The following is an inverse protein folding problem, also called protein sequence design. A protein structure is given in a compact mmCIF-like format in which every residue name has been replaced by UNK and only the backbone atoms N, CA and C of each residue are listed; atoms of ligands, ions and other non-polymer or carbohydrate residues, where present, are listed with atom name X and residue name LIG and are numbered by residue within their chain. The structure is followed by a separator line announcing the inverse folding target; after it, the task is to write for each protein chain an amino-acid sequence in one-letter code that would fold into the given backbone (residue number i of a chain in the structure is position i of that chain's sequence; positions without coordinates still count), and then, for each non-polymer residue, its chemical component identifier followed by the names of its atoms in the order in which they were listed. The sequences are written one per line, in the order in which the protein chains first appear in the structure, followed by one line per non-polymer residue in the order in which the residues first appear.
data_IF_105306875643
#
_entry.id   IF_105306875643
#
_cell.length_a   1.000
_cell.length_b   1.000
_cell.length_c   1.000
_cell.angle_alpha   90.00
_cell.angle_beta   90.00
_cell.angle_gamma   90.00
#
_symmetry.space_group_name_H-M   'P 1'
#
loop_
_entity.id
_entity.type
_entity.pdbx_description
1 polymer ?
#
# COMPACT_ATOMS: atom_id res chain seq x y z
N UNK A 1 43.95 21.90 39.31
CA UNK A 1 44.64 23.25 39.72
C UNK A 1 45.49 23.02 41.54
N UNK A 2 46.81 23.04 41.40
CA UNK A 2 47.09 22.34 42.38
C UNK A 2 47.10 23.80 43.77
N UNK A 3 46.22 23.73 44.56
CA UNK A 3 46.79 24.33 46.14
C UNK A 3 47.14 24.09 47.14
N UNK A 4 48.14 24.54 47.16
CA UNK A 4 49.07 24.57 48.22
C UNK A 4 48.84 25.21 49.54
N UNK A 5 48.61 24.24 50.32
CA UNK A 5 48.07 25.19 51.74
C UNK A 5 49.68 25.73 52.61
N UNK A 6 49.57 26.54 52.62
CA UNK A 6 51.18 26.75 53.85
C UNK A 6 50.77 26.79 54.83
N UNK A 7 50.69 25.77 56.35
CA UNK A 7 50.83 26.03 57.48
C UNK A 7 52.54 26.39 58.00
N UNK A 8 52.31 27.98 58.47
CA UNK A 8 53.78 28.73 59.16
C UNK A 8 53.06 28.47 60.46
N UNK A 9 53.20 27.50 61.62
CA UNK A 9 53.38 27.74 62.76
C UNK A 9 55.14 28.59 63.13
N UNK A 10 54.52 29.91 63.77
CA UNK A 10 55.65 30.41 64.39
C UNK A 10 55.61 30.27 66.00
N UNK A 11 56.42 29.78 66.89
CA UNK A 11 56.71 30.22 68.29
C UNK A 11 57.85 30.42 68.49
N UNK A 12 57.47 32.31 69.01
CA UNK A 12 59.01 32.87 69.08
C UNK A 12 58.99 32.94 70.18
N UNK A 13 60.61 32.69 70.75
CA UNK A 13 61.68 33.13 71.42
C UNK A 13 62.74 32.35 71.87
N UNK A 14 63.56 33.33 71.65
CA UNK A 14 65.15 33.48 71.54
C UNK A 14 66.12 33.21 71.02
N UNK A 15 66.84 33.86 70.68
CA UNK A 15 67.91 34.23 69.50
C UNK A 15 68.34 32.79 69.72
N UNK A 16 68.70 31.87 68.37
CA UNK A 16 69.25 30.73 67.94
C UNK A 16 68.74 30.16 66.02
N UNK A 17 70.10 30.10 65.50
CA UNK A 17 69.89 30.15 63.64
C UNK A 17 68.57 29.20 63.29
N UNK A 18 67.50 29.85 62.93
CA UNK A 18 66.40 29.25 62.22
C UNK A 18 67.15 28.33 61.33
N UNK A 19 66.81 27.09 61.19
CA UNK A 19 66.88 25.88 60.57
C UNK A 19 65.03 26.12 60.34
N UNK A 20 64.55 26.30 58.85
CA UNK A 20 63.34 26.34 58.69
C UNK A 20 63.39 24.88 57.34
N UNK A 21 62.88 23.64 58.49
CA UNK A 21 62.70 22.38 57.72
C UNK A 21 61.37 22.93 56.95
N UNK A 22 61.20 22.71 55.89
CA UNK A 22 60.18 22.42 55.06
C UNK A 22 59.63 21.58 54.67
N UNK A 23 58.97 20.93 55.20
CA UNK A 23 57.85 19.68 55.41
C UNK A 23 56.65 20.08 53.91
N UNK A 24 57.34 19.47 52.57
CA UNK A 24 55.76 19.81 51.73
C UNK A 24 55.14 18.38 51.80
N UNK A 25 53.98 18.70 52.20
CA UNK A 25 52.65 17.61 52.49
C UNK A 25 52.25 17.87 51.09
N UNK A 26 52.50 17.01 49.86
CA UNK A 26 51.67 16.67 48.92
C UNK A 26 50.12 15.95 49.61
N UNK A 27 49.29 16.37 49.65
CA UNK A 27 47.86 15.82 49.41
C UNK A 27 47.68 15.66 47.79
N UNK A 28 47.77 14.26 47.28
CA UNK A 28 47.46 13.62 46.14
C UNK A 28 45.85 13.16 46.76
N UNK A 29 45.16 13.99 45.97
CA UNK A 29 43.32 13.64 45.78
C UNK A 29 43.25 12.18 45.31
N UNK A 30 43.34 11.17 46.16
CA UNK A 30 43.19 9.89 46.06
C UNK A 30 42.13 9.59 44.75
N UNK A 31 42.05 9.70 43.96
CA UNK A 31 40.70 8.85 42.59
C UNK A 31 39.94 7.69 43.65
N UNK A 32 38.81 7.87 43.76
CA UNK A 32 37.78 7.13 44.19
C UNK A 32 37.41 5.94 42.87
N UNK A 33 38.05 4.11 42.80
CA UNK A 33 38.18 3.67 41.57
C UNK A 33 37.03 3.17 41.52
N UNK A 34 36.23 2.74 40.77
CA UNK A 34 35.00 1.98 40.54
C UNK A 34 35.66 0.55 40.67
N UNK A 35 34.83 -0.35 41.71
CA UNK A 35 34.56 -1.63 41.90
C UNK A 35 33.81 -2.52 41.46
N UNK A 36 32.51 -2.00 41.12
CA UNK A 36 31.78 -2.55 39.80
C UNK A 36 31.42 -1.79 38.52
N UNK A 37 30.89 -2.33 37.29
CA UNK A 37 30.15 -1.77 36.74
C UNK A 37 28.91 -2.64 36.30
N UNK A 38 27.86 -2.39 35.63
CA UNK A 38 26.72 -2.99 35.26
C UNK A 38 25.64 -2.39 34.27
N UNK A 39 25.28 -2.58 32.87
CA UNK A 39 24.63 -2.20 32.15
C UNK A 39 22.65 -2.33 33.51
N UNK A 40 22.30 -1.37 33.17
CA UNK A 40 20.55 -0.62 33.65
C UNK A 40 20.00 -1.75 33.25
N UNK A 41 20.17 -1.90 31.82
CA UNK A 41 19.02 -2.62 30.69
C UNK A 41 18.71 -3.99 31.05
N UNK A 42 19.70 -4.26 31.55
CA UNK A 42 19.92 -6.02 31.82
C UNK A 42 20.91 -6.60 31.51
N UNK A 43 20.69 -7.85 30.72
CA UNK A 43 21.82 -8.70 29.90
C UNK A 43 21.53 -8.86 28.59
N UNK A 44 20.36 -8.13 27.99
CA UNK A 44 19.69 -8.15 27.03
C UNK A 44 18.42 -7.17 26.43
N UNK A 45 18.49 -6.06 25.42
CA UNK A 45 17.59 -5.74 24.61
C UNK A 45 17.20 -5.61 23.00
N UNK A 46 15.94 -5.45 23.36
CA UNK A 46 15.53 -5.40 21.99
C UNK A 46 15.03 -4.18 21.23
N UNK A 47 15.39 -3.76 20.28
CA UNK A 47 15.38 -2.32 19.54
C UNK A 47 14.70 -2.99 18.03
N UNK A 48 13.63 -1.84 17.35
CA UNK A 48 13.27 -1.91 16.45
C UNK A 48 14.69 -1.10 15.59
N UNK A 49 14.29 -1.35 13.84
CA UNK A 49 15.44 -0.26 13.45
C UNK A 49 14.50 0.67 13.12
N UNK A 50 15.59 1.51 13.41
CA UNK A 50 15.39 3.26 13.65
C UNK A 50 15.55 3.81 15.01
N UNK A 51 15.79 2.40 15.79
CA UNK A 51 15.12 3.23 17.40
C UNK A 51 16.22 3.97 17.87
N UNK A 52 16.76 4.87 18.53
CA UNK A 52 17.70 5.05 19.34
C UNK A 52 17.36 4.94 20.79
N UNK A 53 18.80 4.43 21.28
CA UNK A 53 18.87 4.22 23.22
C UNK A 53 19.97 4.63 23.59
N UNK A 54 19.70 5.41 24.90
CA UNK A 54 21.01 5.58 25.61
C UNK A 54 21.47 5.12 26.59
N UNK A 55 22.34 4.22 26.65
CA UNK A 55 22.69 3.07 27.65
C UNK A 55 22.71 3.59 29.14
N UNK A 56 21.80 3.15 29.97
CA UNK A 56 22.73 3.81 31.66
C UNK A 56 23.20 2.63 32.22
N UNK A 57 24.20 3.08 32.68
CA UNK A 57 25.32 2.30 34.01
C UNK A 57 25.18 2.74 34.98
N UNK A 58 25.59 1.11 35.93
CA UNK A 58 25.42 1.72 37.03
C UNK A 58 27.15 1.65 37.82
N UNK A 59 27.82 2.40 38.30
CA UNK A 59 29.36 2.09 38.82
C UNK A 59 28.99 2.48 40.45
N UNK A 60 30.04 1.36 41.01
CA UNK A 60 30.05 1.27 42.31
C UNK A 60 31.54 1.46 42.63
N UNK A 61 31.99 2.54 43.68
CA UNK A 61 30.53 3.43 44.63
C UNK A 61 30.56 4.34 43.58
N UNK A 62 29.36 4.95 43.55
CA UNK A 62 28.90 5.98 42.51
C UNK A 62 29.53 7.29 42.57
N UNK A 63 30.43 7.64 43.35
CA UNK A 63 31.45 8.82 43.62
C UNK A 63 32.91 8.52 42.22
N UNK A 64 32.77 7.31 41.97
CA UNK A 64 34.21 7.10 41.36
C UNK A 64 33.91 7.89 40.27
N UNK A 65 34.85 8.59 39.32
CA UNK A 65 35.02 9.96 38.22
C UNK A 65 35.20 9.67 36.81
N UNK A 66 35.83 7.87 36.78
CA UNK A 66 36.15 7.80 35.59
C UNK A 66 34.83 7.58 34.64
N UNK A 67 35.47 7.91 33.25
CA UNK A 67 34.95 8.45 31.90
C UNK A 67 34.21 6.87 31.22
N UNK A 68 33.06 6.35 31.16
CA UNK A 68 32.78 4.63 30.77
C UNK A 68 33.34 4.90 29.20
N UNK A 69 33.64 3.60 28.43
CA UNK A 69 33.98 3.85 27.09
C UNK A 69 33.48 2.90 26.85
N UNK A 70 32.57 3.04 26.11
CA UNK A 70 31.44 2.02 25.39
C UNK A 70 32.13 1.45 23.84
N UNK A 71 32.01 -0.02 23.52
CA UNK A 71 32.45 -0.25 22.32
C UNK A 71 31.40 -1.34 21.71
N UNK A 72 31.59 -1.95 20.68
CA UNK A 72 31.02 -3.03 20.15
C UNK A 72 32.17 -4.18 20.37
N UNK A 73 31.65 -5.67 20.60
CA UNK A 73 32.12 -6.73 20.97
C UNK A 73 31.99 -7.49 19.14
N UNK A 74 33.59 -7.38 18.58
CA UNK A 74 33.90 -7.57 17.34
C UNK A 74 33.60 -9.66 17.85
N UNK A 75 32.39 -9.70 17.54
CA UNK A 75 32.27 -11.45 16.90
C UNK A 75 32.18 -11.63 15.40
N UNK A 76 33.19 -12.34 15.17
CA UNK A 76 33.81 -12.36 13.58
C UNK A 76 32.75 -12.37 12.49
N UNK A 77 30.90 -13.07 12.79
CA UNK A 77 29.96 -13.41 12.02
C UNK A 77 29.06 -12.03 11.55
N UNK A 78 29.53 -11.21 11.69
CA UNK A 78 28.62 -9.67 11.30
C UNK A 78 29.68 -8.40 11.66
N UNK A 79 29.86 -7.18 10.67
CA UNK A 79 30.22 -5.99 11.42
C UNK A 79 29.35 -5.83 12.22
N UNK A 80 29.28 -5.63 13.42
CA UNK A 80 28.12 -4.44 14.38
C UNK A 80 28.02 -3.23 13.97
N UNK A 81 29.08 -2.50 13.05
CA UNK A 81 28.60 -1.35 12.71
C UNK A 81 27.91 -1.24 11.01
N UNK A 82 27.76 -2.63 10.71
CA UNK A 82 26.46 -2.85 10.07
C UNK A 82 25.33 -2.73 10.49
N UNK A 83 24.81 -3.25 11.76
CA UNK A 83 23.56 -3.26 12.45
C UNK A 83 23.49 -1.78 13.19
N UNK A 84 24.18 -1.39 14.16
CA UNK A 84 23.96 -0.03 14.24
C UNK A 84 25.38 0.80 14.38
N UNK A 85 25.07 2.06 14.85
CA UNK A 85 26.43 3.01 15.33
C UNK A 85 26.40 3.22 16.93
N UNK A 86 27.34 3.57 17.55
CA UNK A 86 27.36 3.57 18.80
C UNK A 86 28.43 4.80 19.13
N UNK A 87 27.88 5.98 19.88
CA UNK A 87 28.82 6.84 19.86
C UNK A 87 29.50 7.00 21.43
N UNK A 88 30.33 7.58 21.75
CA UNK A 88 31.35 7.82 23.18
C UNK A 88 30.31 7.60 24.26
N UNK A 89 29.16 8.33 24.45
CA UNK A 89 28.59 8.71 25.36
C UNK A 89 27.74 7.47 25.72
N UNK A 90 27.41 6.31 25.10
CA UNK A 90 26.54 5.12 25.13
C UNK A 90 25.71 5.39 24.24
N UNK A 91 24.84 6.25 23.47
CA UNK A 91 24.54 6.48 22.62
C UNK A 91 24.08 5.44 21.32
N UNK A 92 23.10 4.52 21.34
CA UNK A 92 23.29 3.45 20.43
C UNK A 92 21.56 3.92 18.80
N UNK A 93 22.06 3.80 18.07
CA UNK A 93 21.39 3.90 17.07
C UNK A 93 21.51 2.75 16.23
N UNK A 94 19.84 1.66 16.13
CA UNK A 94 19.63 0.35 15.63
C UNK A 94 19.15 1.19 14.00
N UNK A 95 20.01 0.50 13.00
CA UNK A 95 20.28 0.62 11.30
C UNK A 95 19.86 -0.41 10.98
N UNK A 96 19.95 -1.56 10.84
CA UNK A 96 19.36 -2.82 10.49
C UNK A 96 19.66 -3.71 11.04
N UNK A 97 18.52 -4.81 10.65
CA UNK A 97 18.20 -6.11 11.36
C UNK A 97 19.43 -6.84 11.80
N UNK A 98 19.77 -7.64 13.10
CA UNK A 98 20.88 -8.29 13.10
C UNK A 98 20.86 -8.11 14.68
N UNK A 99 21.90 -8.77 15.29
CA UNK A 99 22.83 -8.61 16.92
C UNK A 99 23.99 -8.61 16.97
N UNK A 100 23.87 -7.44 17.96
CA UNK A 100 25.41 -7.24 18.57
C UNK A 100 25.52 -6.90 20.28
N UNK A 101 26.20 -7.23 20.74
CA UNK A 101 26.73 -7.18 22.04
C UNK A 101 27.95 -6.09 22.01
N UNK A 102 27.56 -5.16 22.97
CA UNK A 102 28.15 -4.08 23.38
C UNK A 102 29.04 -3.52 24.53
N UNK A 103 30.04 -3.43 25.15
CA UNK A 103 30.46 -3.49 26.01
C UNK A 103 31.09 -2.12 26.68
N UNK A 104 30.68 -2.03 28.12
CA UNK A 104 30.69 -0.76 28.73
C UNK A 104 32.63 -1.14 29.59
N UNK A 105 33.79 -0.16 29.32
CA UNK A 105 34.82 -0.14 30.25
C UNK A 105 35.21 0.87 31.23
N UNK A 106 35.06 0.28 32.47
CA UNK A 106 35.40 1.45 33.79
C UNK A 106 36.47 0.46 34.76
N UNK A 107 37.60 1.99 34.67
CA UNK A 107 39.02 1.29 35.44
C UNK A 107 39.29 0.24 35.33
N UNK A 108 38.59 -0.36 34.39
CA UNK A 108 39.80 -2.13 33.78
C UNK A 108 38.56 -3.04 33.92
N UNK A 109 37.24 -2.57 34.70
CA UNK A 109 36.29 -3.85 34.82
C UNK A 109 35.46 -3.56 33.85
N UNK A 110 34.42 -5.03 33.04
CA UNK A 110 33.53 -5.03 31.97
C UNK A 110 32.15 -5.07 32.95
N UNK A 111 31.61 -4.76 31.66
CA UNK A 111 30.23 -5.58 31.34
C UNK A 111 29.77 -5.32 30.05
N UNK A 112 28.25 -6.34 29.63
CA UNK A 112 28.26 -6.76 27.96
C UNK A 112 26.82 -6.60 28.46
N UNK A 113 25.96 -6.06 27.04
CA UNK A 113 24.56 -6.42 26.96
C UNK A 113 24.61 -6.34 25.52
N UNK A 114 23.68 -7.64 25.11
CA UNK A 114 23.30 -8.17 23.98
C UNK A 114 22.39 -6.94 23.57
N UNK A 115 22.14 -6.53 22.66
CA UNK A 115 21.39 -5.67 21.61
C UNK A 115 20.70 -6.26 19.94
N UNK A 116 19.47 -6.63 19.78
CA UNK A 116 18.76 -7.43 19.14
C UNK A 116 17.71 -6.56 18.50
N UNK A 117 18.77 -6.44 16.87
CA UNK A 117 18.00 -5.10 16.52
C UNK A 117 16.81 -6.18 15.18
N UNK A 118 15.33 -5.70 15.49
CA UNK A 118 14.29 -6.48 14.97
C UNK A 118 13.70 -5.31 13.60
N UNK A 119 12.90 -6.02 12.81
CA UNK A 119 12.30 -5.42 12.10
C UNK A 119 10.99 -4.59 12.36
N UNK A 120 10.69 -3.58 12.41
CA UNK A 120 9.04 -3.00 12.32
C UNK A 120 8.13 -3.47 11.12
N UNK A 121 7.17 -4.20 11.71
CA UNK A 121 6.77 -5.39 10.91
C UNK A 121 5.41 -4.14 10.45
N UNK A 122 5.15 -5.11 8.72
CA UNK A 122 3.40 -4.04 8.47
C UNK A 122 2.67 -4.51 9.01
N UNK A 123 1.71 -3.26 9.50
CA UNK A 123 0.39 -3.46 10.31
C UNK A 123 -0.96 -3.51 9.95
N UNK A 124 -0.90 -3.01 8.42
CA UNK A 124 -2.02 -2.91 7.16
C UNK A 124 -1.17 -2.69 6.10
N UNK A 125 -2.02 -3.27 5.15
CA UNK A 125 -1.84 -2.85 3.80
C UNK A 125 -3.35 -3.06 2.86
N UNK A 126 -3.50 -1.75 2.07
CA UNK A 126 -4.72 -1.47 1.23
C UNK A 126 -4.09 -0.90 0.02
N UNK A 127 -5.02 -1.28 -1.37
CA UNK A 127 -4.91 -1.32 -2.72
C UNK A 127 -5.70 -0.05 -2.57
N UNK A 128 -5.15 1.05 -3.04
CA UNK A 128 -5.85 2.91 -3.57
C UNK A 128 -6.82 2.80 -4.21
N UNK A 129 -7.62 1.60 -5.10
CA UNK A 129 -8.93 1.66 -5.55
C UNK A 129 -9.78 0.80 -4.61
N UNK A 130 -10.09 0.59 -3.82
CA UNK A 130 -11.30 0.53 -2.74
C UNK A 130 -11.68 -0.93 -3.80
N UNK A 131 -12.68 -1.70 -2.82
CA UNK A 131 -13.08 -2.72 -2.86
C UNK A 131 -13.36 -3.29 -4.35
N UNK A 132 -13.77 -2.60 -5.33
CA UNK A 132 -14.26 -2.74 -6.72
C UNK A 132 -13.72 -1.52 -7.78
N UNK A 133 -13.66 -2.52 -8.87
CA UNK A 133 -13.14 -1.59 -10.28
C UNK A 133 -13.96 -1.80 -11.42
N UNK A 134 -14.37 -0.83 -12.11
CA UNK A 134 -15.04 -1.45 -13.32
C UNK A 134 -14.06 -0.37 -14.55
N UNK A 135 -13.58 -1.92 -15.24
CA UNK A 135 -12.55 -1.06 -16.93
C UNK A 135 -13.25 -2.07 -17.71
N UNK A 136 -12.97 -1.16 -19.09
CA UNK A 136 -12.91 -2.04 -20.09
C UNK A 136 -11.74 -2.87 -20.37
N UNK A 137 -12.41 -3.87 -21.49
CA UNK A 137 -11.04 -4.97 -22.29
C UNK A 137 -10.23 -3.87 -23.41
N UNK A 138 -9.32 -3.69 -22.70
CA UNK A 138 -7.84 -3.05 -23.41
C UNK A 138 -7.70 -1.93 -22.93
N UNK A 139 -8.07 -1.54 -21.20
CA UNK A 139 -7.40 -0.89 -20.30
C UNK A 139 -6.55 -0.67 -19.64
N UNK A 140 -5.41 -0.25 -19.47
CA UNK A 140 -4.04 0.05 -18.96
C UNK A 140 -3.85 0.87 -17.70
N UNK A 141 -3.77 0.66 -16.64
CA UNK A 141 -3.46 1.51 -15.81
C UNK A 141 -2.59 0.54 -14.21
N UNK A 142 -2.13 1.87 -13.05
CA UNK A 142 -1.54 0.89 -11.88
C UNK A 142 -2.24 0.86 -11.24
N UNK A 143 -2.55 -0.03 -10.32
CA UNK A 143 -2.62 -0.34 -9.20
C UNK A 143 -1.33 0.02 -7.54
N UNK A 144 -1.85 0.75 -7.05
CA UNK A 144 -0.84 1.27 -5.96
C UNK A 144 -1.41 0.72 -4.63
N UNK A 145 -0.77 0.21 -3.48
CA UNK A 145 -0.91 0.28 -1.93
C UNK A 145 -0.43 1.35 -0.94
N UNK A 146 -1.18 1.38 0.13
CA UNK A 146 -1.04 2.45 1.05
C UNK A 146 -0.31 0.89 2.11
N UNK A 147 0.55 1.39 2.91
CA UNK A 147 1.28 0.56 3.75
C UNK A 147 1.54 0.84 5.15
N UNK A 148 1.07 0.60 6.06
CA UNK A 148 1.12 1.58 7.36
C UNK A 148 1.90 -0.31 8.27
N UNK A 149 2.74 0.81 9.50
CA UNK A 149 3.54 2.08 9.34
C UNK A 149 4.07 2.31 7.99
N UNK A 150 4.23 3.80 7.66
CA UNK A 150 5.10 4.18 6.23
C UNK A 150 6.67 3.79 6.85
N UNK A 151 6.86 3.53 7.85
CA UNK A 151 8.61 2.78 8.08
C UNK A 151 8.43 1.58 8.14
N UNK A 152 7.67 1.10 8.28
CA UNK A 152 8.12 -0.63 8.40
C UNK A 152 9.35 -0.92 7.08
N UNK A 153 9.96 -2.12 7.88
CA UNK A 153 11.42 -2.53 7.09
C UNK A 153 10.88 -3.46 5.65
N UNK A 154 9.97 -4.09 5.74
CA UNK A 154 10.01 -4.38 4.59
C UNK A 154 8.87 -3.92 3.93
N UNK A 155 8.68 -3.57 2.64
CA UNK A 155 7.36 -2.97 1.98
C UNK A 155 7.53 -3.60 0.47
N UNK A 156 8.07 -4.71 0.03
CA UNK A 156 7.82 -5.60 -0.89
C UNK A 156 6.59 -5.86 -0.99
N UNK A 157 5.82 -5.17 -2.31
CA UNK A 157 4.69 -6.08 -2.74
C UNK A 157 4.62 -7.01 -3.66
N UNK A 158 3.76 -8.38 -3.50
CA UNK A 158 3.73 -9.28 -4.62
C UNK A 158 2.61 -9.16 -4.76
N UNK A 159 2.29 -9.04 -6.27
CA UNK A 159 0.69 -8.86 -6.67
C UNK A 159 0.49 -10.36 -7.22
N UNK A 160 -0.57 -10.73 -7.18
CA UNK A 160 -0.81 -11.91 -7.77
C UNK A 160 -2.13 -11.77 -8.59
N UNK A 161 -2.84 -12.67 -8.84
CA UNK A 161 -4.30 -12.33 -9.60
C UNK A 161 -4.73 -13.82 -8.86
N UNK A 162 -5.54 -14.39 -7.59
CA UNK A 162 -6.61 -15.27 -7.30
C UNK A 162 -7.24 -16.48 -7.86
N UNK A 163 -6.32 -17.66 -8.35
CA UNK A 163 -7.51 -18.36 -8.89
C UNK A 163 -8.40 -18.44 -8.14
N UNK A 164 -9.99 -18.56 -9.09
CA UNK A 164 -10.91 -19.26 -8.96
C UNK A 164 -11.45 -21.10 -9.71
N UNK A 165 -11.41 -21.37 -8.88
CA UNK A 165 -11.84 -22.82 -10.00
C UNK A 165 -13.55 -22.79 -10.97
N UNK A 166 -12.90 -22.93 -11.98
CA UNK A 166 -13.63 -22.45 -12.91
C UNK A 166 -13.71 -21.27 -13.34
N UNK A 167 -13.24 -20.29 -13.64
CA UNK A 167 -12.22 -19.09 -14.04
C UNK A 167 -11.06 -19.43 -14.50
N UNK A 168 -10.62 -18.38 -16.25
CA UNK A 168 -9.40 -18.53 -16.67
C UNK A 168 -8.41 -17.52 -16.30
N UNK A 169 -7.53 -17.44 -16.15
CA UNK A 169 -6.70 -17.01 -15.81
C UNK A 169 -6.29 -15.66 -17.02
N UNK A 170 -6.70 -15.56 -17.94
CA UNK A 170 -6.47 -14.37 -19.28
C UNK A 170 -7.21 -13.29 -19.25
N UNK A 171 -7.67 -12.74 -18.06
CA UNK A 171 -8.73 -11.88 -17.73
C UNK A 171 -8.05 -10.37 -18.08
N UNK A 172 -6.75 -10.27 -17.26
CA UNK A 172 -5.54 -9.54 -17.27
C UNK A 172 -3.94 -10.29 -16.89
N UNK A 173 -3.35 -9.25 -17.26
CA UNK A 173 -2.05 -9.23 -16.89
C UNK A 173 -1.80 -8.63 -15.66
N UNK A 174 -0.58 -8.28 -14.55
CA UNK A 174 -0.46 -7.74 -13.46
C UNK A 174 1.08 -7.70 -13.08
N UNK A 175 2.10 -7.10 -13.80
CA UNK A 175 3.14 -7.06 -13.72
C UNK A 175 4.21 -6.69 -12.14
N UNK A 176 5.70 -6.65 -12.06
CA UNK A 176 5.79 -6.68 -9.86
C UNK A 176 5.63 -4.92 -9.61
N UNK A 177 5.36 -4.12 -10.85
CA UNK A 177 5.09 -2.94 -10.54
C UNK A 177 3.68 -2.55 -9.85
N UNK A 178 2.40 -3.19 -10.15
CA UNK A 178 1.41 -3.03 -10.07
C UNK A 178 0.36 -2.41 -11.17
N UNK A 179 1.62 -2.84 -12.54
CA UNK A 179 0.82 -2.18 -13.82
C UNK A 179 0.15 -3.18 -14.88
N UNK A 180 -1.01 -3.17 -14.48
CA UNK A 180 -2.38 -3.70 -14.99
C UNK A 180 -2.94 -3.89 -16.60
N UNK A 181 -2.87 -4.79 -17.53
CA UNK A 181 -3.45 -4.62 -19.18
C UNK A 181 -4.86 -5.57 -19.07
N UNK A 182 -5.71 -4.95 -19.48
CA UNK A 182 -6.69 -6.05 -19.41
C UNK A 182 -6.80 -6.99 -20.64
N UNK A 183 -6.90 -7.99 -20.85
CA UNK A 183 -7.07 -8.68 -21.47
C UNK A 183 -8.44 -9.60 -22.50
N UNK A 184 -9.10 -9.65 -21.60
CA UNK A 184 -10.43 -10.63 -21.91
C UNK A 184 -11.57 -9.90 -20.45
N UNK A 185 -12.85 -9.60 -21.08
CA UNK A 185 -13.79 -9.54 -20.35
C UNK A 185 -13.93 -10.87 -19.45
N UNK A 186 -15.01 -10.02 -18.02
CA UNK A 186 -15.18 -10.59 -16.95
C UNK A 186 -14.66 -9.98 -15.62
N UNK A 187 -15.23 -11.33 -14.06
CA UNK A 187 -14.67 -10.85 -13.16
C UNK A 187 -13.37 -11.02 -12.75
N UNK A 188 -12.63 -11.07 -12.08
CA UNK A 188 -11.13 -10.91 -11.47
C UNK A 188 -10.47 -10.60 -10.40
N UNK A 189 -10.15 -11.32 -9.19
CA UNK A 189 -9.81 -11.02 -7.92
C UNK A 189 -8.13 -10.86 -8.34
N UNK A 190 -7.40 -9.29 -7.98
CA UNK A 190 -6.10 -8.92 -7.85
C UNK A 190 -5.98 -9.07 -6.41
N UNK A 191 -4.83 -9.77 -6.40
CA UNK A 191 -4.63 -9.51 -4.49
C UNK A 191 -2.60 -8.83 -4.56
N UNK A 192 -2.88 -8.12 -3.40
CA UNK A 192 -1.19 -6.91 -2.78
C UNK A 192 -1.20 -8.12 -1.72
N UNK A 193 0.15 -8.61 -1.60
CA UNK A 193 0.77 -9.26 -0.38
C UNK A 193 1.73 -8.64 -0.08
N UNK A 194 1.82 -8.02 1.34
CA UNK A 194 3.16 -7.91 1.93
C UNK A 194 3.38 -8.72 3.52
N UNK A 195 4.59 -8.92 3.37
CA UNK A 195 4.61 -10.11 4.57
C UNK A 195 3.69 -11.25 4.80
N UNK A 196 2.89 -10.97 6.15
CA UNK A 196 1.98 -11.89 5.75
C UNK A 196 0.47 -11.29 5.72
N UNK A 197 0.58 -9.87 5.42
CA UNK A 197 -0.99 -9.81 4.90
C UNK A 197 -1.43 -9.60 3.54
N UNK A 198 -2.61 -9.76 3.41
CA UNK A 198 -3.19 -9.53 1.68
C UNK A 198 -4.23 -8.67 1.46
N UNK A 199 -4.50 -7.64 0.58
CA UNK A 199 -5.39 -7.24 0.07
C UNK A 199 -5.98 -7.51 -0.95
N UNK A 200 -7.39 -7.21 -1.31
CA UNK A 200 -8.07 -8.06 -2.77
C UNK A 200 -8.57 -6.65 -2.95
N UNK A 201 -8.78 -6.82 -4.23
CA UNK A 201 -9.76 -5.76 -5.40
C UNK A 201 -10.56 -6.39 -6.32
N UNK A 202 -11.88 -7.13 -6.33
CA UNK A 202 -12.56 -7.41 -7.13
C UNK A 202 -12.59 -6.37 -8.65
N UNK A 203 -12.23 -6.81 -10.42
CA UNK A 203 -11.88 -6.01 -10.90
C UNK A 203 -12.87 -6.44 -11.87
N UNK A 204 -14.13 -5.95 -12.76
CA UNK A 204 -14.72 -5.97 -14.02
C UNK A 204 -14.56 -5.54 -15.02
N UNK A 205 -13.76 -6.64 -15.92
CA UNK A 205 -13.29 -5.91 -17.19
C UNK A 205 -14.79 -6.35 -17.75
N UNK A 206 -15.43 -5.33 -18.98
CA UNK A 206 -16.17 -4.94 -19.63
C UNK A 206 -15.91 -5.42 -20.49
N UNK A 207 -16.79 -5.52 -21.76
CA UNK A 207 -16.46 -6.03 -23.26
C UNK A 207 -17.00 -4.71 -24.12
N UNK A 208 -15.97 -4.55 -24.65
CA UNK A 208 -15.85 -3.15 -25.38
C UNK A 208 -16.99 -3.24 -26.21
N UNK A 209 -17.57 -2.25 -26.53
CA UNK A 209 -18.98 -1.61 -27.40
C UNK A 209 -18.60 -1.70 -29.15
N UNK A 210 -19.22 -2.45 -29.39
CA UNK A 210 -19.25 -2.42 -30.97
C UNK A 210 -20.67 -1.85 -31.68
N UNK A 211 -19.95 -1.22 -32.86
CA UNK A 211 -21.43 -1.07 -33.77
C UNK A 211 -21.60 -1.97 -34.17
N UNK A 212 -23.08 -2.43 -34.23
CA UNK A 212 -23.52 -3.52 -35.11
C UNK A 212 -23.89 -3.03 -36.09
N UNK A 213 -23.99 -4.14 -37.27
CA UNK A 213 -24.35 -4.02 -38.61
C UNK A 213 -26.43 -3.75 -38.44
N UNK A 214 -26.78 -3.07 -39.54
CA UNK A 214 -28.73 -2.98 -39.21
C UNK A 214 -29.00 -4.67 -39.55
N UNK A 215 -28.32 -4.86 -40.52
CA UNK A 215 -28.46 -7.00 -40.72
C UNK A 215 -28.92 -7.51 -39.61
N UNK A 216 -28.25 -7.44 -38.13
CA UNK A 216 -28.40 -7.98 -36.97
C UNK A 216 -30.53 -7.64 -36.71
N UNK A 217 -30.46 -6.30 -37.23
CA UNK A 217 -32.06 -6.16 -37.05
C UNK A 217 -33.06 -6.92 -37.94
N UNK A 218 -34.13 -6.57 -36.97
CA UNK A 218 -35.68 -6.43 -37.92
C UNK A 218 -35.94 -4.96 -38.21
N UNK A 219 -36.32 -3.88 -38.74
CA UNK A 219 -36.44 -2.61 -39.12
C UNK A 219 -37.89 -2.60 -39.43
N UNK A 220 -38.68 -1.58 -38.85
CA UNK A 220 -39.86 -1.16 -39.25
C UNK A 220 -39.09 0.33 -39.93
N UNK A 221 -39.68 1.02 -40.94
CA UNK A 221 -39.42 2.06 -41.32
C UNK A 221 -41.01 2.91 -41.72
N UNK A 222 -40.65 4.08 -41.20
CA UNK A 222 -42.11 5.24 -41.54
C UNK A 222 -41.34 6.08 -42.84
N UNK A 223 -41.75 6.02 -44.13
CA UNK A 223 -41.74 6.67 -44.91
C UNK A 223 -42.20 8.21 -44.58
N UNK A 224 -43.41 8.66 -44.24
CA UNK A 224 -43.52 9.85 -43.99
C UNK A 224 -42.76 10.62 -42.99
N UNK A 225 -42.79 10.27 -42.11
CA UNK A 225 -41.45 10.77 -41.12
C UNK A 225 -40.05 10.62 -41.40
N UNK A 226 -39.51 9.56 -42.14
CA UNK A 226 -38.25 9.22 -42.56
C UNK A 226 -37.62 8.81 -41.17
N UNK A 227 -38.19 7.95 -40.06
CA UNK A 227 -37.99 7.62 -38.99
C UNK A 227 -37.62 5.68 -39.40
N UNK A 228 -37.20 5.24 -38.07
CA UNK A 228 -36.83 3.51 -38.32
C UNK A 228 -37.38 3.23 -36.54
N UNK A 229 -37.71 2.54 -36.38
CA UNK A 229 -37.95 1.21 -35.17
C UNK A 229 -36.67 0.24 -35.24
N UNK A 230 -35.82 0.14 -34.95
CA UNK A 230 -35.36 -1.15 -34.28
C UNK A 230 -36.25 -2.35 -33.63
N UNK A 231 -36.88 -2.94 -34.27
CA UNK A 231 -38.00 -4.11 -33.57
C UNK A 231 -37.41 -5.38 -33.16
N UNK A 232 -36.39 -5.67 -33.05
CA UNK A 232 -35.70 -6.63 -33.06
C UNK A 232 -34.94 -7.15 -33.26
N UNK A 233 -33.75 -7.24 -31.98
CA UNK A 233 -32.31 -8.01 -32.30
C UNK A 233 -32.13 -9.44 -32.43
N UNK A 234 -30.97 -9.84 -33.73
CA UNK A 234 -31.27 -11.10 -34.28
C UNK A 234 -29.61 -11.11 -34.18
N UNK A 235 -28.22 -10.04 -34.05
CA UNK A 235 -27.08 -10.48 -33.51
C UNK A 235 -26.55 -11.10 -32.49
N UNK A 236 -25.72 -11.38 -32.53
CA UNK A 236 -24.55 -12.26 -31.21
C UNK A 236 -23.84 -11.46 -30.26
N UNK A 237 -23.41 -10.03 -30.82
CA UNK A 237 -22.75 -9.34 -29.87
C UNK A 237 -23.19 -9.19 -28.64
N UNK A 238 -22.10 -9.34 -27.06
CA UNK A 238 -22.30 -9.26 -26.22
C UNK A 238 -22.47 -7.25 -25.49
N UNK A 239 -21.64 -7.19 -26.82
CA UNK A 239 -21.72 -5.70 -26.22
C UNK A 239 -22.40 -4.78 -27.80
N UNK A 240 -22.94 -3.68 -27.27
CA UNK A 240 -23.83 -3.36 -28.59
C UNK A 240 -23.69 -1.65 -28.53
N UNK A 241 -23.41 -1.19 -29.64
CA UNK A 241 -23.95 0.30 -29.90
C UNK A 241 -25.03 0.03 -31.15
N UNK A 242 -26.21 0.54 -30.68
CA UNK A 242 -27.16 0.86 -31.87
C UNK A 242 -26.85 1.42 -32.57
N UNK A 243 -27.61 1.40 -34.21
CA UNK A 243 -27.24 2.17 -35.39
C UNK A 243 -27.78 3.38 -34.95
N UNK A 244 -27.48 4.72 -35.16
CA UNK A 244 -28.37 5.84 -35.55
C UNK A 244 -28.99 5.81 -36.27
N UNK A 245 -28.85 5.38 -37.69
CA UNK A 245 -29.37 5.37 -38.62
C UNK A 245 -29.21 4.29 -39.65
N UNK A 246 -30.43 4.04 -40.37
CA UNK A 246 -30.24 2.68 -41.12
C UNK A 246 -30.77 3.16 -42.13
N UNK A 247 -30.38 2.35 -43.51
CA UNK A 247 -30.91 1.97 -44.76
C UNK A 247 -32.20 1.45 -45.53
N UNK A 248 -33.23 1.89 -45.98
CA UNK A 248 -34.74 1.05 -46.24
C UNK A 248 -33.90 0.25 -47.69
N UNK A 249 -33.91 -0.95 -47.87
CA UNK A 249 -33.51 -1.90 -48.51
C UNK A 249 -34.17 -1.72 -49.88
N UNK A 250 -35.63 -1.28 -49.50
CA UNK A 250 -36.71 -1.14 -51.14
C UNK A 250 -36.56 0.08 -51.67
N UNK A 251 -35.87 1.18 -51.07
CA UNK A 251 -36.12 2.35 -51.58
C UNK A 251 -34.49 3.20 -51.78
N UNK A 252 -33.32 2.24 -50.82
CA UNK A 252 -32.17 2.36 -50.63
C UNK A 252 -31.96 4.33 -50.13
N UNK A 253 -33.07 4.53 -49.54
CA UNK A 253 -33.04 5.81 -48.56
C UNK A 253 -32.68 5.40 -46.77
N UNK A 254 -31.93 6.55 -46.32
CA UNK A 254 -31.13 6.63 -45.02
C UNK A 254 -32.46 7.08 -44.42
N UNK A 255 -33.02 6.38 -43.36
CA UNK A 255 -33.93 6.88 -42.16
C UNK A 255 -32.90 6.67 -40.55
N UNK A 256 -33.83 7.85 -40.17
CA UNK A 256 -32.75 7.81 -38.36
C UNK A 256 -33.63 7.09 -37.75
N UNK A 257 -32.57 6.80 -36.62
CA UNK A 257 -33.26 5.34 -35.64
C UNK A 257 -33.83 5.82 -34.82
N UNK A 258 -35.02 6.31 -34.68
CA UNK A 258 -35.71 7.29 -33.82
C UNK A 258 -36.20 6.03 -32.06
N UNK A 259 -36.39 5.06 -32.34
CA UNK A 259 -37.24 4.06 -31.23
C UNK A 259 -36.59 3.04 -31.30
N UNK A 260 -36.66 2.01 -30.35
CA UNK A 260 -36.41 0.47 -29.84
C UNK A 260 -37.25 0.20 -29.58
N UNK A 261 -37.91 -0.84 -30.32
CA UNK A 261 -39.40 -0.96 -30.47
C UNK A 261 -39.51 -2.38 -29.41
N UNK A 262 -40.68 -2.33 -29.34
CA UNK A 262 -41.31 -3.62 -28.70
C UNK A 262 -40.40 -5.07 -28.43
N UNK A 263 -40.45 -5.32 -27.30
CA UNK A 263 -39.45 -6.58 -27.42
C UNK A 263 -37.95 -6.96 -28.05
N UNK A 264 -37.43 -5.49 -28.77
CA UNK A 264 -36.28 -5.52 -29.57
C UNK A 264 -35.24 -6.72 -28.76
N UNK A 265 -34.42 -6.61 -27.86
CA UNK A 265 -33.61 -6.68 -27.20
C UNK A 265 -34.25 -8.44 -26.27
N UNK A 266 -35.23 -8.86 -26.51
CA UNK A 266 -36.49 -9.37 -25.39
C UNK A 266 -35.60 -10.63 -25.21
N UNK A 267 -34.97 -11.52 -23.79
CA UNK A 267 -34.81 -12.66 -23.51
C UNK A 267 -33.26 -12.31 -24.18
N UNK A 268 -32.33 -11.66 -24.55
CA UNK A 268 -30.88 -11.75 -24.89
C UNK A 268 -30.23 -12.18 -23.94
N UNK A 269 -29.86 -13.11 -23.85
CA UNK A 269 -29.22 -13.66 -22.65
C UNK A 269 -28.14 -13.71 -22.54
N UNK A 270 -26.99 -12.91 -23.68
CA UNK A 270 -25.55 -12.77 -23.62
C UNK A 270 -25.71 -11.58 -23.82
N UNK A 271 -26.64 -10.37 -23.68
CA UNK A 271 -25.99 -9.67 -23.90
C UNK A 271 -25.68 -8.38 -22.58
N UNK A 272 -24.75 -8.39 -22.09
CA UNK A 272 -24.09 -7.53 -21.63
C UNK A 272 -23.97 -6.16 -20.92
N UNK A 273 -23.84 -5.42 -22.38
CA UNK A 273 -23.65 -3.90 -22.27
C UNK A 273 -24.34 -3.80 -23.58
N UNK A 274 -25.17 -2.39 -23.69
CA UNK A 274 -25.88 -1.64 -24.64
C UNK A 274 -25.36 -0.43 -24.73
N UNK A 275 -24.94 0.47 -25.47
CA UNK A 275 -25.13 1.94 -25.48
C UNK A 275 -26.13 2.39 -26.98
N UNK A 276 -27.12 2.80 -26.39
CA UNK A 276 -28.43 3.42 -27.27
C UNK A 276 -28.22 4.28 -27.93
N UNK A 277 -27.73 4.45 -29.47
CA UNK A 277 -27.79 5.62 -29.93
C UNK A 277 -28.60 6.63 -29.65
N UNK A 278 -27.58 7.89 -29.81
CA UNK A 278 -28.72 9.74 -30.01
C UNK A 278 -29.45 9.70 -31.10
N UNK A 279 -30.53 10.12 -30.79
CA UNK A 279 -31.76 10.36 -31.82
C UNK A 279 -33.04 9.10 -31.04
N UNK A 280 -32.71 8.39 -30.38
CA UNK A 280 -33.83 7.18 -30.25
C UNK A 280 -34.31 8.08 -29.06
N UNK A 281 -35.70 8.42 -29.16
CA UNK A 281 -36.93 9.32 -28.40
C UNK A 281 -37.63 8.26 -27.72
N UNK A 282 -38.10 6.82 -27.86
CA UNK A 282 -38.85 6.00 -26.94
C UNK A 282 -38.01 4.64 -27.14
N UNK A 283 -38.15 3.86 -26.34
CA UNK A 283 -38.07 2.81 -25.67
C UNK A 283 -39.10 1.95 -25.44
N UNK A 284 -39.53 1.15 -26.31
CA UNK A 284 -41.14 0.20 -26.19
C UNK A 284 -40.95 -0.75 -24.94
N UNK A 285 -42.05 -1.21 -24.83
CA UNK A 285 -42.46 -2.51 -23.71
C UNK A 285 -41.88 -3.57 -24.03
N UNK A 286 -41.34 -4.08 -22.64
CA UNK A 286 -40.79 -5.86 -22.68
C UNK A 286 -39.09 -5.22 -23.22
N UNK A 287 -38.69 -3.92 -24.08
CA UNK A 287 -37.79 -4.75 -25.02
C UNK A 287 -36.22 -4.89 -24.39
N UNK A 288 -35.60 -4.74 -23.44
CA UNK A 288 -34.55 -5.63 -22.75
C UNK A 288 -35.56 -6.43 -21.47
N UNK A 289 -36.49 -6.96 -21.33
CA UNK A 289 -36.82 -7.92 -20.47
C UNK A 289 -36.22 -9.74 -20.73
N UNK A 290 -35.98 -9.70 -19.51
CA UNK A 290 -35.52 -10.99 -19.24
C UNK A 290 -33.30 -10.79 -19.96
N UNK A 291 -33.21 -10.14 -20.52
CA UNK A 291 -31.79 -9.34 -20.27
C UNK A 291 -30.79 -10.03 -18.90
N UNK A 292 -30.53 -11.10 -18.82
CA UNK A 292 -30.20 -11.21 -17.20
C UNK A 292 -28.88 -11.40 -17.29
N UNK A 293 -28.12 -10.94 -18.53
CA UNK A 293 -26.82 -10.66 -18.64
C UNK A 293 -26.03 -9.31 -18.69
N UNK A 294 -27.41 -8.42 -18.85
CA UNK A 294 -27.26 -6.99 -19.26
C UNK A 294 -26.59 -6.25 -17.70
N UNK A 295 -25.97 -6.27 -17.86
CA UNK A 295 -25.21 -5.35 -16.68
C UNK A 295 -25.33 -3.14 -17.02
N UNK A 296 -24.40 -3.37 -18.21
CA UNK A 296 -24.46 -1.90 -18.15
C UNK A 296 -25.49 -1.37 -19.36
N UNK A 297 -26.27 -0.55 -19.27
CA UNK A 297 -26.85 0.29 -20.30
C UNK A 297 -26.93 1.81 -20.37
N UNK A 298 -26.44 2.07 -21.53
CA UNK A 298 -26.33 3.74 -21.93
C UNK A 298 -27.47 3.93 -22.48
N UNK A 299 -28.38 5.22 -22.11
CA UNK A 299 -29.39 5.84 -22.39
C UNK A 299 -28.39 7.41 -23.32
N UNK A 300 -29.24 7.69 -24.32
CA UNK A 300 -29.08 8.52 -24.87
C UNK A 300 -29.74 9.82 -24.36
N UNK A 301 -28.70 11.19 -24.57
CA UNK A 301 -29.36 12.46 -24.37
C UNK A 301 -31.08 12.46 -24.26
N UNK A 302 -31.42 12.24 -26.02
CA UNK A 302 -32.64 12.26 -26.28
C UNK A 302 -33.70 11.67 -26.15
N UNK A 303 -33.46 10.94 -25.24
CA UNK A 303 -34.50 9.72 -24.96
C UNK A 303 -35.69 10.59 -23.88
N UNK A 304 -36.89 10.26 -24.01
CA UNK A 304 -38.01 10.70 -23.40
C UNK A 304 -39.00 9.67 -22.91
N UNK A 305 -39.20 8.57 -23.44
CA UNK A 305 -39.68 7.34 -22.78
C UNK A 305 -39.40 6.06 -22.60
N UNK A 306 -39.61 5.70 -21.72
CA UNK A 306 -39.35 4.07 -21.38
C UNK A 306 -40.45 3.24 -21.28
N UNK A 307 -41.01 2.03 -22.48
CA UNK A 307 -41.80 1.39 -22.00
C UNK A 307 -42.76 0.66 -20.64
N UNK A 308 -43.10 -0.03 -20.40
CA UNK A 308 -43.71 -0.98 -19.17
C UNK A 308 -43.00 -2.42 -19.44
N UNK A 309 -42.54 -2.43 -17.93
CA UNK A 309 -41.62 -4.06 -17.73
C UNK A 309 -40.24 -3.71 -18.73
N UNK A 310 -40.08 -2.49 -18.83
CA UNK A 310 -38.84 -2.56 -19.97
C UNK A 310 -37.50 -3.59 -19.99
N UNK A 311 -37.08 -3.52 -18.84
CA UNK A 311 -36.27 -4.24 -17.56
C UNK A 311 -36.70 -5.04 -16.60
N UNK A 312 -38.05 -5.65 -17.06
CA UNK A 312 -38.29 -7.19 -16.25
C UNK A 312 -37.42 -8.24 -16.08
N UNK A 313 -36.53 -8.75 -15.26
CA UNK A 313 -35.97 -9.80 -14.77
C UNK A 313 -34.54 -9.48 -15.65
N UNK A 314 -34.02 -8.08 -15.96
CA UNK A 314 -32.39 -8.01 -15.73
C UNK A 314 -31.87 -7.91 -14.26
N UNK A 315 -31.30 -8.96 -13.98
CA UNK A 315 -31.10 -9.39 -12.87
C UNK A 315 -29.40 -8.57 -12.47
N UNK A 316 -28.79 -8.47 -13.66
CA UNK A 316 -27.24 -7.98 -13.27
C UNK A 316 -27.50 -6.39 -13.39
N UNK A 317 -28.25 -6.02 -14.35
CA UNK A 317 -28.67 -4.79 -14.49
C UNK A 317 -28.70 -3.90 -13.04
N UNK A 318 -27.33 -3.22 -12.91
CA UNK A 318 -27.27 -2.18 -11.20
C UNK A 318 -27.76 -1.32 -12.17
N UNK A 319 -28.63 -0.43 -11.27
CA UNK A 319 -29.58 0.13 -10.65
C UNK A 319 -28.57 1.69 -11.03
N UNK A 320 -28.48 1.87 -12.19
CA UNK A 320 -27.82 2.73 -12.58
C UNK A 320 -28.57 4.42 -11.84
N UNK A 321 -28.55 4.81 -10.63
CA UNK A 321 -28.52 5.89 -9.72
C UNK A 321 -27.49 6.34 -8.63
#
# INVERSE_FOLDING_TARGET
MKRNFLILSSLLLGVGILSTSTTLVSCQKEEIKATSVSFKDGDSLTLKVGDTHVFEIEVNPSEAKSKAKFTFVDNSEEDPNEIGTLNDDGEFIANNIGTVTIKVYVDGLEDTIVVNVVPIEVESLSIDQGDFLEVEVGDEFDLTTTILPTNATNKEIIWGIKKIEGYDDRYLTIDLNGHVVCESDGFVYVTATCGNLTDEIKIHIMPTLVEVDQGDFSITFDDETHEATLSSYKGKSVAVITPSTVTNPSNGETYKVTSIGKNCFYNSQTLERIKISEGVVSIGNTAFSSCVDLYTLHYPSTLKEIGYNCFFNCKSLEDGS
#
